data_IF_730506496839
#
_entry.id   IF_730506496839
#
_cell.length_a   1.000
_cell.length_b   1.000
_cell.length_c   1.000
_cell.angle_alpha   90.00
_cell.angle_beta   90.00
_cell.angle_gamma   90.00
#
_symmetry.space_group_name_H-M   'P 1'
#
loop_
_entity.id
_entity.type
_entity.pdbx_description
1 polymer ?
#
# COMPACT_ATOMS: atom_id res chain seq x y z
N UNK A 1 -0.95 19.26 8.56
CA UNK A 1 -0.40 18.21 9.54
C UNK A 1 1.23 17.72 8.96
N UNK A 2 2.16 17.78 9.91
CA UNK A 2 3.57 17.12 9.24
C UNK A 2 3.44 15.59 9.96
N UNK A 3 3.82 14.76 8.91
CA UNK A 3 4.54 13.56 9.39
C UNK A 3 5.98 13.00 9.48
N UNK A 4 6.05 13.00 11.03
CA UNK A 4 7.39 12.38 11.69
C UNK A 4 7.20 11.19 11.19
N UNK A 5 7.36 10.68 10.12
CA UNK A 5 7.83 9.34 10.11
C UNK A 5 8.87 8.42 9.95
N UNK A 6 10.10 9.35 9.71
CA UNK A 6 11.44 8.95 9.64
C UNK A 6 12.02 8.84 11.22
N UNK A 7 11.60 9.93 12.00
CA UNK A 7 11.84 9.75 13.64
C UNK A 7 11.07 8.81 14.45
N UNK A 8 10.09 8.72 14.01
CA UNK A 8 8.99 7.88 14.54
C UNK A 8 9.72 6.20 14.28
N UNK A 9 10.08 5.92 13.38
CA UNK A 9 10.40 4.74 12.83
C UNK A 9 11.95 4.48 13.27
N UNK A 10 13.13 5.24 14.00
CA UNK A 10 14.15 5.69 13.77
C UNK A 10 14.43 4.66 15.43
N UNK A 11 13.60 5.63 15.98
CA UNK A 11 13.68 5.46 18.02
C UNK A 11 12.83 4.20 17.96
N UNK A 12 12.64 3.34 17.16
CA UNK A 12 12.19 2.42 17.34
C UNK A 12 12.78 0.91 17.11
N UNK A 13 13.52 1.54 15.81
CA UNK A 13 14.33 0.11 15.15
C UNK A 13 15.52 0.75 14.89
N UNK A 14 16.63 -0.40 15.93
CA UNK A 14 18.13 -0.35 15.66
C UNK A 14 18.50 -0.23 14.79
N UNK A 15 18.01 -1.20 13.76
CA UNK A 15 18.89 -1.48 12.45
C UNK A 15 17.92 -0.48 11.22
N UNK A 16 17.18 0.19 11.61
CA UNK A 16 16.36 1.52 10.62
C UNK A 16 17.46 1.96 9.17
N UNK A 17 18.09 2.66 9.56
CA UNK A 17 19.49 3.10 8.86
C UNK A 17 19.77 2.39 8.05
N UNK A 18 20.47 0.97 8.02
CA UNK A 18 21.17 0.26 7.22
C UNK A 18 20.15 -0.27 6.44
N UNK A 19 18.69 -0.49 6.86
CA UNK A 19 17.22 -1.43 5.52
C UNK A 19 17.07 0.11 5.13
N UNK A 20 17.16 1.73 5.19
CA UNK A 20 16.49 2.08 4.57
C UNK A 20 18.03 2.71 3.65
N UNK A 21 19.06 2.35 4.37
CA UNK A 21 19.96 2.39 3.03
C UNK A 21 20.14 1.07 1.66
N UNK A 22 19.27 0.40 2.25
CA UNK A 22 19.63 -0.98 1.04
C UNK A 22 18.54 -0.43 -0.26
N UNK A 23 19.08 -1.07 -1.20
CA UNK A 23 17.87 -1.31 -2.64
C UNK A 23 16.74 -1.75 -2.10
N UNK A 24 15.55 -1.17 -2.93
CA UNK A 24 13.83 -2.03 -1.77
C UNK A 24 14.12 -3.13 -2.22
N UNK A 25 14.64 -3.64 -3.71
CA UNK A 25 14.86 -4.74 -4.57
C UNK A 25 14.95 -5.72 -3.28
N UNK A 26 16.32 -5.78 -2.74
CA UNK A 26 17.15 -6.60 -1.70
C UNK A 26 15.96 -6.87 -0.48
N UNK A 27 15.00 -6.10 -0.11
CA UNK A 27 13.86 -6.47 1.04
C UNK A 27 13.07 -7.47 0.69
N UNK A 28 12.79 -8.25 -0.62
CA UNK A 28 11.85 -8.82 -1.04
C UNK A 28 12.32 -10.28 -1.73
N UNK A 29 11.39 -11.31 -1.31
CA UNK A 29 11.36 -12.60 -1.72
C UNK A 29 10.44 -12.81 -3.32
N UNK A 30 11.21 -12.82 -4.39
CA UNK A 30 10.07 -12.83 -5.47
C UNK A 30 9.72 -14.27 -6.17
N UNK A 31 8.76 -14.37 -6.01
CA UNK A 31 8.65 -15.84 -6.74
C UNK A 31 7.03 -15.63 -7.19
N UNK A 32 6.77 -16.91 -8.42
CA UNK A 32 5.78 -16.89 -8.94
C UNK A 32 4.47 -17.88 -8.81
N UNK A 33 3.26 -17.92 -8.42
CA UNK A 33 2.07 -18.51 -8.46
C UNK A 33 1.24 -19.01 -9.41
N UNK A 34 0.71 -19.62 -9.66
CA UNK A 34 -0.27 -19.99 -11.01
C UNK A 34 -1.87 -19.53 -10.63
N UNK A 35 -2.23 -18.88 -11.49
CA UNK A 35 -3.62 -18.35 -11.52
C UNK A 35 -4.12 -19.11 -12.09
N UNK A 36 -5.71 -19.00 -11.06
CA UNK A 36 -6.73 -19.98 -11.40
C UNK A 36 -7.03 -20.35 -12.62
N UNK A 37 -7.04 -19.41 -13.76
CA UNK A 37 -7.27 -20.02 -14.80
C UNK A 37 -5.90 -19.83 -15.86
N UNK A 38 -5.69 -18.64 -16.32
CA UNK A 38 -3.92 -18.92 -17.32
C UNK A 38 -2.77 -18.09 -16.28
N UNK A 39 -1.96 -18.26 -16.74
CA UNK A 39 -0.60 -17.43 -16.31
C UNK A 39 0.04 -17.53 -14.87
N UNK A 40 0.81 -16.83 -14.68
CA UNK A 40 1.44 -16.91 -13.17
C UNK A 40 1.12 -15.28 -12.35
N UNK A 41 1.41 -15.22 -11.12
CA UNK A 41 1.03 -14.17 -10.29
C UNK A 41 2.31 -14.21 -9.82
N UNK A 42 3.17 -12.94 -9.73
CA UNK A 42 4.28 -12.17 -9.17
C UNK A 42 4.23 -12.28 -7.84
N UNK A 43 4.22 -12.70 -7.12
CA UNK A 43 4.28 -12.45 -5.55
C UNK A 43 6.05 -11.78 -5.28
N UNK A 44 5.48 -10.49 -4.28
CA UNK A 44 6.74 -9.94 -3.95
C UNK A 44 6.98 -9.55 -2.55
N UNK A 45 7.18 -10.80 -1.46
CA UNK A 45 7.25 -11.10 -0.13
C UNK A 45 7.96 -10.21 0.51
N UNK A 46 7.66 -9.27 1.47
CA UNK A 46 8.97 -8.49 1.97
C UNK A 46 9.95 -9.37 3.02
N UNK A 47 10.94 -9.16 3.58
CA UNK A 47 11.55 -9.75 4.41
C UNK A 47 10.78 -9.51 5.96
N UNK A 48 10.79 -10.62 6.86
CA UNK A 48 10.50 -10.14 8.38
C UNK A 48 10.79 -9.10 9.07
N UNK A 49 12.56 -8.31 9.05
CA UNK A 49 12.29 -7.24 9.07
C UNK A 49 11.64 -5.60 8.92
N UNK A 50 11.72 -5.83 7.85
CA UNK A 50 10.56 -5.05 6.40
C UNK A 50 8.66 -4.98 6.64
N UNK A 51 8.35 -5.94 7.10
CA UNK A 51 7.57 -6.19 7.27
C UNK A 51 6.96 -5.47 8.56
N UNK A 52 7.55 -5.65 9.78
CA UNK A 52 7.77 -5.10 10.95
C UNK A 52 7.37 -3.43 10.95
N UNK A 53 8.38 -2.84 10.16
CA UNK A 53 8.48 -1.58 9.85
C UNK A 53 7.20 -1.16 8.96
N UNK A 54 6.92 -2.38 7.95
CA UNK A 54 5.33 -2.14 7.33
C UNK A 54 4.45 -1.63 8.23
N UNK A 55 4.01 -2.71 9.35
CA UNK A 55 3.32 -2.72 10.02
C UNK A 55 3.07 -1.55 10.54
N UNK A 56 4.53 -1.19 11.71
CA UNK A 56 4.81 0.36 12.10
C UNK A 56 4.06 1.69 11.46
N UNK A 57 4.61 1.39 10.09
CA UNK A 57 4.08 2.38 9.44
C UNK A 57 2.41 2.92 9.05
N UNK A 58 2.33 1.09 8.79
CA UNK A 58 0.68 1.39 8.79
C UNK A 58 -0.24 1.70 10.24
N UNK A 59 0.13 1.38 11.24
CA UNK A 59 -0.30 1.58 12.64
C UNK A 59 -0.34 3.14 12.50
N UNK A 60 0.84 3.47 12.10
CA UNK A 60 1.29 4.93 12.28
C UNK A 60 0.49 6.11 11.93
N UNK A 61 0.46 5.79 10.43
CA UNK A 61 -0.89 6.41 9.74
C UNK A 61 -2.28 5.77 9.58
N UNK A 62 -3.19 4.89 10.18
CA UNK A 62 -4.35 4.77 10.68
C UNK A 62 -4.73 5.94 11.12
N UNK A 63 -4.37 6.39 12.16
CA UNK A 63 -4.91 7.71 12.88
C UNK A 63 -5.17 8.79 12.55
N UNK A 64 -4.30 8.85 11.29
CA UNK A 64 -4.14 10.37 10.48
C UNK A 64 -4.78 10.07 9.32
N UNK A 65 -5.19 9.29 8.48
CA UNK A 65 -5.91 8.81 7.57
C UNK A 65 -7.21 8.85 7.71
N UNK A 66 -8.05 9.00 6.19
CA UNK A 66 -8.90 8.15 6.32
C UNK A 66 -9.47 7.08 5.11
N UNK A 67 -10.28 6.18 5.40
CA UNK A 67 -10.61 5.43 4.52
C UNK A 67 -11.80 5.60 3.82
N UNK A 68 -12.10 5.19 2.56
CA UNK A 68 -13.79 5.92 1.80
C UNK A 68 -14.94 4.90 2.66
N UNK A 69 -15.58 4.88 2.89
CA UNK A 69 -16.47 4.26 3.63
C UNK A 69 -16.95 2.84 1.85
N UNK A 70 -16.89 3.39 0.88
CA UNK A 70 -17.16 2.28 0.19
C UNK A 70 -16.01 1.43 0.26
N UNK A 71 -14.59 1.71 0.61
CA UNK A 71 -14.10 0.65 0.60
C UNK A 71 -14.22 -0.28 1.44
N UNK A 72 -14.81 -1.64 1.19
CA UNK A 72 -15.11 -2.81 1.93
C UNK A 72 -14.35 -3.99 2.19
N UNK A 73 -13.24 -4.07 1.40
CA UNK A 73 -11.79 -5.04 1.26
C UNK A 73 -10.91 -4.31 2.05
N UNK A 74 -10.37 -5.09 2.71
CA UNK A 74 -8.96 -5.11 3.69
C UNK A 74 -9.20 -4.15 4.89
N UNK A 75 -10.76 -4.57 5.48
CA UNK A 75 -11.38 -3.36 6.74
C UNK A 75 -11.80 -3.73 7.37
N UNK A 76 -11.38 -3.82 8.87
CA UNK A 76 -11.64 -4.31 9.93
C UNK A 76 -12.83 -4.83 10.12
N UNK A 77 -13.82 -5.21 10.75
CA UNK A 77 -14.85 -6.06 10.65
C UNK A 77 -15.53 -6.06 9.41
N UNK A 78 -15.21 -5.66 8.44
CA UNK A 78 -15.89 -5.44 6.95
C UNK A 78 -15.73 -6.89 6.08
N UNK A 79 -16.74 -7.45 5.52
CA UNK A 79 -16.46 -8.93 4.96
C UNK A 79 -17.21 -8.79 3.40
N UNK A 80 -17.29 -9.92 3.02
CA UNK A 80 -17.91 -10.35 1.79
C UNK A 80 -19.49 -9.81 1.52
N UNK A 81 -19.95 -10.57 2.95
CA UNK A 81 -21.50 -9.54 3.26
C UNK A 81 -21.50 -8.57 3.31
N UNK A 82 -21.22 -8.14 3.25
CA UNK A 82 -21.03 -6.50 4.15
C UNK A 82 -21.34 -5.62 2.35
N UNK A 83 -20.07 -6.10 1.53
CA UNK A 83 -20.13 -5.90 0.54
C UNK A 83 -21.49 -5.99 -0.40
N UNK A 84 -22.08 -7.64 -0.09
CA UNK A 84 -23.19 -7.60 -0.98
C UNK A 84 -24.18 -7.28 -0.59
N UNK A 85 -24.38 -6.50 0.70
CA UNK A 85 -25.68 -6.01 1.06
C UNK A 85 -25.47 -4.41 0.66
N UNK A 86 -24.79 -4.23 -0.07
CA UNK A 86 -24.37 -2.65 -0.57
C UNK A 86 -25.52 -2.44 -1.95
N UNK A 87 -25.33 -3.88 -1.97
CA UNK A 87 -25.96 -3.66 -4.07
C UNK A 87 -27.59 -4.67 -3.99
N UNK A 88 -27.57 -4.86 -2.88
CA UNK A 88 -29.59 -6.02 -2.56
C UNK A 88 -30.48 -5.00 -3.36
N UNK A 89 -30.19 -3.96 -3.10
CA UNK A 89 -31.61 -2.75 -3.84
C UNK A 89 -31.06 -2.25 -5.11
N UNK A 90 -30.48 -2.77 -5.45
CA UNK A 90 -29.53 -2.62 -6.67
C UNK A 90 -30.43 -3.24 -8.00
N UNK A 91 -31.26 -2.43 -9.00
CA UNK A 91 -31.84 -3.26 -9.87
C UNK A 91 -30.44 -3.39 -11.15
N UNK A 92 -29.39 -3.07 -11.47
CA UNK A 92 -28.30 -3.06 -12.38
C UNK A 92 -26.74 -3.40 -11.07
N UNK A 93 -25.63 -3.80 -11.88
CA UNK A 93 -24.49 -4.32 -10.90
C UNK A 93 -23.12 -4.27 -11.99
N UNK A 94 -22.69 -2.99 -11.88
CA UNK A 94 -21.89 -2.63 -12.84
C UNK A 94 -20.16 -3.42 -11.86
N UNK A 95 -19.88 -4.64 -12.90
CA UNK A 95 -18.65 -4.90 -12.15
C UNK A 95 -17.07 -4.65 -13.07
N UNK A 96 -16.19 -4.37 -12.18
CA UNK A 96 -15.15 -3.52 -13.21
C UNK A 96 -13.82 -4.15 -12.12
N UNK A 97 -12.71 -4.57 -12.83
CA UNK A 97 -11.92 -4.89 -12.45
C UNK A 97 -10.31 -4.61 -12.95
N UNK A 98 -9.55 -4.07 -12.03
CA UNK A 98 -8.48 -3.02 -12.45
C UNK A 98 -7.43 -4.08 -12.87
N UNK A 99 -6.55 -4.00 -13.88
CA UNK A 99 -5.61 -5.04 -14.48
C UNK A 99 -3.98 -4.74 -13.69
N UNK A 100 -3.61 -5.07 -12.75
CA UNK A 100 -2.10 -5.24 -12.39
C UNK A 100 -1.97 -3.64 -11.05
N UNK A 101 -3.99 -4.10 -10.34
CA UNK A 101 -3.86 -2.26 -9.92
C UNK A 101 -2.82 -2.73 -8.67
N UNK A 102 -2.26 -3.43 -7.61
CA UNK A 102 -1.16 -3.18 -6.65
C UNK A 102 0.40 -2.62 -7.84
N UNK A 103 0.33 -3.33 -8.48
CA UNK A 103 1.61 -2.96 -9.37
C UNK A 103 1.69 -1.52 -10.08
N UNK A 104 0.60 -1.27 -10.45
CA UNK A 104 0.25 -0.02 -11.02
C UNK A 104 0.11 1.19 -9.21
N UNK A 105 -0.08 1.27 -8.61
CA UNK A 105 0.07 2.20 -7.68
C UNK A 105 1.78 2.89 -7.11
N UNK A 106 2.37 3.82 -7.24
CA UNK A 106 3.15 4.49 -7.07
C UNK A 106 3.44 5.15 -5.89
N UNK A 107 4.83 5.65 -5.37
CA UNK A 107 5.08 6.40 -4.27
C UNK A 107 3.85 7.85 -4.45
N UNK A 108 4.51 8.27 -5.67
CA UNK A 108 3.92 9.65 -6.34
C UNK A 108 2.67 9.51 -5.59
N UNK A 109 1.62 8.27 -5.55
CA UNK A 109 0.26 8.41 -5.66
C UNK A 109 -0.40 8.16 -4.41
N UNK A 110 0.99 7.69 -3.57
CA UNK A 110 0.73 7.42 -2.06
C UNK A 110 0.48 9.07 -1.43
N UNK A 111 1.86 10.01 -1.71
CA UNK A 111 2.29 10.89 -1.37
C UNK A 111 1.13 11.84 -1.90
N UNK A 112 0.42 11.98 -2.92
CA UNK A 112 -0.84 12.90 -3.37
C UNK A 112 -1.90 12.41 -2.62
N UNK A 113 -2.27 10.89 -2.43
CA UNK A 113 -3.02 10.87 -1.52
C UNK A 113 -3.33 11.09 0.43
N UNK A 114 -1.95 10.86 0.45
CA UNK A 114 -1.76 11.61 2.16
C UNK A 114 -1.83 13.06 1.88
N UNK A 115 -1.23 14.33 1.00
CA UNK A 115 -1.24 15.32 1.12
C UNK A 115 -3.38 15.65 0.76
N UNK A 116 -4.25 14.96 -0.37
CA UNK A 116 -4.81 15.37 -0.35
C UNK A 116 -5.69 15.36 1.22
N UNK A 117 -5.50 14.05 1.93
CA UNK A 117 -6.26 14.45 2.72
C UNK A 117 -5.31 15.50 4.18
N UNK A 118 -4.77 16.31 3.42
CA UNK A 118 -3.74 17.50 4.65
C UNK A 118 -2.69 17.37 5.14
N UNK A 119 -2.72 16.34 4.85
CA UNK A 119 -0.70 15.29 5.32
C UNK A 119 0.24 15.95 4.91
N UNK A 120 0.94 17.00 5.43
CA UNK A 120 2.39 17.10 4.44
C UNK A 120 3.33 16.02 4.86
N UNK A 121 3.97 15.68 3.65
CA UNK A 121 4.65 14.77 3.73
C UNK A 121 6.66 15.17 3.50
N UNK A 122 7.18 15.28 4.50
CA UNK A 122 8.79 15.52 4.07
C UNK A 122 9.53 14.96 2.98
N UNK A 123 10.54 15.61 2.12
CA UNK A 123 11.55 14.19 1.61
C UNK A 123 12.12 13.28 2.10
N UNK A 124 12.18 13.22 3.54
CA UNK A 124 12.96 12.74 4.50
C UNK A 124 11.79 11.50 4.40
N UNK A 125 10.44 11.69 5.37
CA UNK A 125 9.36 10.71 4.79
C UNK A 125 9.15 9.93 3.35
N UNK A 126 8.83 10.54 2.62
CA UNK A 126 8.75 10.21 1.06
C UNK A 126 9.98 9.10 0.70
N UNK A 127 10.93 8.97 1.36
CA UNK A 127 12.07 8.49 1.09
C UNK A 127 11.72 7.10 2.32
N UNK A 128 11.51 6.95 3.16
CA UNK A 128 11.04 6.17 4.47
C UNK A 128 9.67 5.94 3.39
N UNK A 129 8.56 6.29 3.08
CA UNK A 129 7.63 5.49 2.46
C UNK A 129 7.70 4.55 0.64
N UNK A 130 8.91 5.17 0.78
CA UNK A 130 9.13 4.96 -0.82
C UNK A 130 9.66 3.35 -0.46
N UNK A 131 11.01 3.83 0.16
CA UNK A 131 11.96 2.79 0.54
C UNK A 131 11.43 0.89 1.37
N UNK A 132 10.04 0.96 2.23
CA UNK A 132 9.82 0.51 2.60
C UNK A 132 8.31 -0.22 2.37
N UNK A 133 7.45 0.79 2.13
CA UNK A 133 6.12 0.47 1.00
C UNK A 133 5.91 -0.26 -0.28
N UNK A 134 7.60 -0.12 -0.97
CA UNK A 134 7.25 -0.11 -2.53
C UNK A 134 8.50 -1.01 -2.84
N UNK A 135 8.26 -1.74 -3.86
CA UNK A 135 9.38 -2.69 -4.29
C UNK A 135 10.05 -2.34 -5.73
N UNK A 136 11.03 -2.67 -5.95
CA UNK A 136 11.46 -2.24 -7.52
C UNK A 136 11.33 -3.68 -8.30
N UNK A 137 10.15 -3.83 -9.22
CA UNK A 137 9.90 -4.81 -9.71
C UNK A 137 11.44 -4.84 -10.82
N UNK A 138 11.83 -3.93 -11.50
CA UNK A 138 13.06 -3.97 -12.88
C UNK A 138 14.30 -4.47 -11.82
N UNK A 139 14.67 -4.42 -10.50
CA UNK A 139 16.13 -4.39 -9.96
C UNK A 139 16.93 -3.78 -10.03
N UNK A 140 16.99 -2.67 -10.96
CA UNK A 140 17.25 -1.73 -11.45
C UNK A 140 17.85 -0.69 -10.21
N UNK A 141 18.94 0.29 -10.64
CA UNK A 141 19.18 0.86 -9.23
C UNK A 141 17.90 2.31 -9.31
N UNK A 142 17.57 2.50 -10.16
CA UNK A 142 16.59 3.12 -11.02
C UNK A 142 15.21 3.30 -11.59
N UNK A 143 15.22 1.49 -10.78
CA UNK A 143 13.69 0.82 -10.96
C UNK A 143 12.54 1.41 -10.57
N UNK A 144 11.20 1.30 -11.44
CA UNK A 144 10.33 1.52 -11.15
C UNK A 144 9.72 0.74 -9.67
N UNK A 145 9.86 2.19 -9.20
CA UNK A 145 8.84 0.99 -7.34
C UNK A 145 7.08 1.41 -7.41
N UNK A 146 6.87 0.30 -6.93
CA UNK A 146 4.97 -0.04 -7.08
C UNK A 146 5.12 -0.65 -5.87
N UNK A 147 3.49 -0.82 -5.72
CA UNK A 147 3.26 -1.55 -4.31
C UNK A 147 3.38 -3.61 -5.02
N UNK A 148 3.87 -4.29 -3.88
CA UNK A 148 3.88 -5.37 -3.82
C UNK A 148 2.32 -6.33 -3.73
N UNK A 149 2.83 -7.27 -4.49
CA UNK A 149 1.63 -8.26 -3.83
C UNK A 149 1.96 -9.26 -3.12
N UNK A 150 1.68 -9.57 -1.91
CA UNK A 150 2.33 -9.83 -0.15
C UNK A 150 2.72 -9.32 0.71
N UNK A 151 3.17 -8.15 0.34
CA UNK A 151 3.19 -7.04 1.34
C UNK A 151 1.84 -6.69 2.52
N UNK A 152 1.98 -6.43 3.70
CA UNK A 152 1.30 -6.63 4.49
C UNK A 152 0.40 -5.36 4.76
N UNK A 153 1.17 -4.01 3.77
CA UNK A 153 0.74 -3.10 3.94
C UNK A 153 0.38 -2.42 2.34
N UNK A 154 0.72 -3.46 1.29
CA UNK A 154 -0.21 -3.02 0.49
C UNK A 154 -1.71 -2.76 0.06
N UNK A 155 -2.65 -3.69 1.15
CA UNK A 155 -3.93 -3.41 1.25
C UNK A 155 -4.23 -2.05 1.85
N UNK A 156 -3.65 -1.83 2.95
CA UNK A 156 -3.93 -0.29 3.34
C UNK A 156 -3.61 1.04 2.48
N UNK A 157 -2.47 0.87 1.76
CA UNK A 157 -2.14 1.86 0.81
C UNK A 157 -3.08 2.11 -0.37
N UNK A 158 -3.17 0.62 -1.14
CA UNK A 158 -4.52 0.95 -1.80
C UNK A 158 -5.55 1.66 -1.53
N UNK A 159 -6.01 1.09 -0.10
CA UNK A 159 -7.47 1.86 -0.10
C UNK A 159 -7.02 3.63 -0.20
N UNK A 160 -5.74 4.10 1.02
CA UNK A 160 -5.78 5.52 0.76
C UNK A 160 -5.53 6.20 -0.42
N UNK A 161 -5.03 5.22 -1.56
CA UNK A 161 -4.61 5.74 -2.68
C UNK A 161 -6.37 6.19 -3.77
N UNK A 162 -7.04 4.89 -3.32
CA UNK A 162 -8.66 4.90 -4.20
C UNK A 162 -9.34 6.16 -3.40
N UNK A 163 -9.27 6.36 -2.14
CA UNK A 163 -10.01 7.72 -1.39
C UNK A 163 -10.91 8.69 -2.14
N UNK A 164 -9.45 9.34 -3.11
CA UNK A 164 -10.14 11.04 -3.95
C UNK A 164 -10.99 9.71 -5.22
N UNK A 165 -10.96 8.91 -5.54
CA UNK A 165 -11.32 8.12 -6.66
C UNK A 165 -13.18 7.66 -6.16
N UNK A 166 -13.42 6.88 -4.68
CA UNK A 166 -14.44 6.57 -4.24
C UNK A 166 -14.61 7.58 -3.99
N UNK A 167 -14.13 8.71 -3.40
CA UNK A 167 -15.03 9.67 -3.19
C UNK A 167 -16.16 10.49 -4.32
N UNK A 168 -15.35 10.45 -5.43
CA UNK A 168 -16.11 10.71 -6.75
C UNK A 168 -17.00 9.75 -7.54
N UNK A 169 -16.75 8.63 -6.93
CA UNK A 169 -18.07 7.64 -7.42
C UNK A 169 -18.96 7.04 -6.35
N UNK A 170 -19.13 7.61 -5.71
CA UNK A 170 -20.17 7.71 -4.34
C UNK A 170 -21.09 8.81 -4.62
#
# INVERSE_FOLDING_TARGET
MDLKLYQYLESRNSNFTNLLRAIPSKHYKVYKIPKKRLGFRTIAQPTPAVKVIQKQIVDYLIPKTSIHTSALAYVSGKGVKDNALQHVKSDYLLKVDLENFFNSITPKMLVKALKHQGIDVSETDIMVLSQFLFWNITKKANGKLVLSIGAPSSPFVSNLVMFAFDQRMS
#
